data_IF_473507400810
#
_entry.id   IF_473507400810
#
_cell.length_a   1.000
_cell.length_b   1.000
_cell.length_c   1.000
_cell.angle_alpha   90.00
_cell.angle_beta   90.00
_cell.angle_gamma   90.00
#
_symmetry.space_group_name_H-M   'P 1'
#
loop_
_entity.id
_entity.type
_entity.pdbx_description
1 polymer ?
#
# COMPACT_ATOMS: atom_id res chain seq x y z
N UNK A 1 -6.09 31.41 -4.76
CA UNK A 1 -5.91 30.65 -4.25
C UNK A 1 -7.64 30.16 -3.61
N UNK A 2 -7.66 28.93 -4.43
CA UNK A 2 -8.92 28.17 -3.63
C UNK A 2 -8.39 26.59 -3.13
N UNK A 3 -8.88 26.79 -2.22
CA UNK A 3 -8.47 25.78 -1.45
C UNK A 3 -10.18 24.74 -1.63
N UNK A 4 -9.56 24.04 -2.36
CA UNK A 4 -10.93 23.19 -2.35
C UNK A 4 -11.75 22.48 -1.13
N UNK A 5 -12.64 23.02 -0.24
CA UNK A 5 -13.23 22.49 0.72
C UNK A 5 -14.03 21.27 0.27
N UNK A 6 -13.30 19.81 0.29
CA UNK A 6 -14.22 18.43 0.48
C UNK A 6 -14.59 18.84 1.85
N UNK A 7 -15.90 18.48 1.77
CA UNK A 7 -16.93 18.18 3.31
C UNK A 7 -16.26 16.83 3.59
N UNK A 8 -15.59 17.10 4.91
CA UNK A 8 -15.02 15.39 5.47
C UNK A 8 -15.87 14.34 5.93
N UNK A 9 -16.75 14.51 5.21
CA UNK A 9 -18.02 13.52 5.14
C UNK A 9 -18.43 13.00 4.29
N UNK A 10 -17.87 13.81 2.77
CA UNK A 10 -18.23 13.27 1.33
C UNK A 10 -17.45 11.77 1.45
N UNK A 11 -18.12 10.50 0.94
CA UNK A 11 -17.27 9.46 0.72
C UNK A 11 -17.37 9.51 -1.01
N UNK A 12 -15.79 9.60 -1.69
CA UNK A 12 -15.37 9.59 -2.90
C UNK A 12 -15.05 8.26 -3.29
N UNK A 13 -15.43 7.59 -4.20
CA UNK A 13 -15.00 6.45 -4.91
C UNK A 13 -14.14 5.96 -5.46
N UNK A 14 -12.75 5.06 -4.41
CA UNK A 14 -11.47 5.21 -5.36
C UNK A 14 -11.85 4.19 -6.44
N UNK A 15 -11.23 4.33 -7.65
CA UNK A 15 -11.33 3.47 -9.13
C UNK A 15 -10.18 2.24 -8.35
N UNK A 16 -10.39 0.89 -8.83
CA UNK A 16 -9.48 -0.01 -9.06
C UNK A 16 -9.57 -0.99 -7.72
N UNK A 17 -10.42 -0.76 -6.82
CA UNK A 17 -10.47 -1.66 -5.64
C UNK A 17 -11.71 -2.63 -6.17
N UNK A 18 -10.39 -3.89 -6.37
CA UNK A 18 -11.33 -5.13 -7.58
C UNK A 18 -11.77 -6.16 -6.54
N UNK A 19 -11.35 -5.92 -5.08
CA UNK A 19 -11.98 -6.87 -4.18
C UNK A 19 -13.48 -6.53 -3.46
N UNK A 20 -12.98 -5.46 -2.56
CA UNK A 20 -13.14 -4.02 -1.92
C UNK A 20 -13.42 -3.27 -2.76
N UNK A 21 -15.11 -2.49 -2.34
CA UNK A 21 -15.56 -1.13 -2.15
C UNK A 21 -14.42 -0.30 -1.42
N UNK A 22 -13.60 0.63 -2.05
CA UNK A 22 -12.75 1.77 -1.42
C UNK A 22 -13.30 2.98 -1.74
N UNK A 23 -13.17 3.88 -0.52
CA UNK A 23 -13.48 4.93 -0.58
C UNK A 23 -12.93 5.95 0.29
N UNK A 24 -12.97 7.45 -0.66
CA UNK A 24 -11.57 8.30 0.38
C UNK A 24 -12.62 9.58 0.55
N UNK A 25 -12.07 9.84 2.02
CA UNK A 25 -13.18 11.26 2.30
C UNK A 25 -11.90 11.95 2.90
N UNK A 26 -12.21 13.08 2.60
CA UNK A 26 -10.42 13.96 2.47
C UNK A 26 -8.93 13.17 2.68
N UNK A 27 -8.80 12.82 3.73
CA UNK A 27 -7.33 12.71 3.34
C UNK A 27 -7.58 10.97 3.95
N UNK A 28 -8.46 10.59 4.00
CA UNK A 28 -8.69 9.02 4.82
C UNK A 28 -9.46 7.89 3.51
N UNK A 29 -8.31 6.84 3.49
CA UNK A 29 -9.21 6.08 2.31
C UNK A 29 -9.71 5.13 3.88
N UNK A 30 -10.87 4.40 2.98
CA UNK A 30 -12.02 3.66 4.28
C UNK A 30 -11.70 2.37 3.25
N UNK A 31 -11.85 1.19 3.68
CA UNK A 31 -12.08 -0.02 3.10
C UNK A 31 -11.98 -1.12 4.17
N UNK A 32 -12.82 -2.25 3.18
CA UNK A 32 -13.22 -3.64 4.37
C UNK A 32 -11.84 -3.74 4.24
N UNK A 33 -11.50 -4.49 5.72
CA UNK A 33 -10.41 -5.35 6.66
C UNK A 33 -10.25 -6.76 5.37
N UNK A 34 -9.12 -6.96 4.80
CA UNK A 34 -8.73 -8.58 4.35
C UNK A 34 -8.82 -9.67 5.31
N UNK A 35 -9.06 -11.11 4.61
CA UNK A 35 -8.76 -11.63 5.84
C UNK A 35 -7.62 -11.81 6.71
N UNK A 36 -6.72 -11.41 6.43
CA UNK A 36 -5.51 -11.44 7.09
C UNK A 36 -5.25 -9.95 7.86
N UNK A 37 -5.68 -8.77 7.87
CA UNK A 37 -5.99 -7.66 8.75
C UNK A 37 -5.23 -7.48 9.54
N UNK A 38 -5.07 -8.40 10.78
CA UNK A 38 -4.69 -8.53 11.94
C UNK A 38 -3.40 -8.72 11.59
N UNK A 39 -2.33 -9.35 10.95
CA UNK A 39 -1.21 -9.26 10.25
C UNK A 39 -0.64 -8.03 9.58
N UNK A 40 -1.30 -7.64 8.80
CA UNK A 40 -1.32 -6.26 7.92
C UNK A 40 -1.08 -4.88 8.59
N UNK A 41 -2.06 -4.94 9.88
CA UNK A 41 -2.30 -4.20 10.64
C UNK A 41 -0.78 -4.15 11.56
N UNK A 42 -0.41 -5.08 11.87
CA UNK A 42 1.54 -5.08 12.69
C UNK A 42 2.25 -4.73 11.39
N UNK A 43 1.83 -5.17 10.48
CA UNK A 43 3.17 -4.36 9.67
C UNK A 43 3.63 -3.26 9.85
N UNK A 44 1.90 -2.49 9.01
CA UNK A 44 2.18 -1.72 9.13
C UNK A 44 2.56 -0.24 10.69
N UNK A 45 1.80 -0.88 11.36
CA UNK A 45 2.29 -0.18 13.01
C UNK A 45 3.80 -0.12 12.92
N UNK A 46 4.54 -1.44 12.55
CA UNK A 46 6.08 -1.67 12.49
C UNK A 46 6.74 -0.10 11.12
N UNK A 47 6.03 -0.20 10.22
CA UNK A 47 6.70 0.49 8.97
C UNK A 47 6.28 1.89 9.99
N UNK A 48 5.76 2.24 9.88
CA UNK A 48 4.92 3.43 11.04
C UNK A 48 5.95 4.33 12.13
N UNK A 49 6.13 2.92 13.16
CA UNK A 49 6.93 2.69 14.08
C UNK A 49 8.77 3.41 13.80
N UNK A 50 8.86 2.80 12.02
CA UNK A 50 10.31 3.18 11.58
C UNK A 50 10.55 4.40 10.32
N UNK A 51 9.22 5.43 10.84
CA UNK A 51 8.71 6.60 9.93
C UNK A 51 8.98 6.59 8.59
N UNK A 52 8.67 5.33 7.86
CA UNK A 52 9.12 4.75 6.74
C UNK A 52 7.56 5.52 5.75
N UNK A 53 8.26 6.62 4.55
CA UNK A 53 6.97 7.02 4.01
C UNK A 53 6.25 6.25 2.68
N UNK A 54 6.70 5.13 2.64
CA UNK A 54 6.18 4.21 1.74
C UNK A 54 5.32 3.42 1.51
N UNK A 55 4.45 3.40 3.01
CA UNK A 55 3.08 2.70 3.20
C UNK A 55 2.40 3.52 3.81
N UNK A 56 0.87 3.13 3.75
CA UNK A 56 -0.28 4.11 4.65
C UNK A 56 -0.22 3.45 6.06
N UNK A 57 -0.43 4.85 6.76
CA UNK A 57 -0.55 4.52 8.42
C UNK A 57 -2.18 4.22 8.64
N UNK A 58 -2.19 3.08 9.54
CA UNK A 58 -3.41 2.60 10.25
C UNK A 58 -3.85 3.68 10.94
N UNK A 59 -5.36 4.15 10.62
CA UNK A 59 -5.48 5.51 11.78
C UNK A 59 -6.59 4.97 12.73
N UNK A 60 -6.98 3.60 12.61
CA UNK A 60 -7.81 2.72 13.27
C UNK A 60 -9.59 2.01 12.53
N UNK A 61 -10.55 1.53 13.24
CA UNK A 61 -11.47 1.25 12.14
C UNK A 61 -12.46 2.52 12.36
N UNK A 62 -13.10 2.65 11.24
CA UNK A 62 -14.64 3.83 11.45
C UNK A 62 -15.92 2.64 12.24
N UNK A 63 -17.18 3.11 12.64
CA UNK A 63 -17.83 2.92 13.15
C UNK A 63 -18.82 1.52 12.19
N UNK A 64 -18.07 1.71 11.36
CA UNK A 64 -19.09 0.41 10.34
C UNK A 64 -18.08 -0.83 9.87
N UNK A 65 -16.64 -0.86 11.08
CA UNK A 65 -15.59 -1.60 11.15
C UNK A 65 -14.65 -1.57 9.93
N UNK A 66 -14.66 -1.10 9.11
CA UNK A 66 -13.80 -0.60 8.08
C UNK A 66 -12.41 -0.37 8.34
N UNK A 67 -11.26 -0.44 7.80
CA UNK A 67 -9.79 0.03 7.82
C UNK A 67 -10.10 1.55 7.52
N UNK A 68 -9.31 2.43 8.25
CA UNK A 68 -9.45 4.05 7.76
C UNK A 68 -7.78 4.02 8.13
N UNK A 69 -6.88 4.71 6.57
CA UNK A 69 -5.86 4.43 6.16
C UNK A 69 -5.72 5.72 5.78
N UNK A 70 -4.38 6.68 5.95
CA UNK A 70 -3.63 7.30 5.28
C UNK A 70 -3.73 7.31 3.54
N UNK A 71 -4.59 8.65 3.15
CA UNK A 71 -4.30 8.47 1.54
C UNK A 71 -2.71 8.76 1.10
N UNK A 72 -2.50 8.20 0.11
CA UNK A 72 -1.32 8.23 -0.22
C UNK A 72 -1.55 9.14 -1.82
N UNK A 73 -0.67 10.18 -1.77
CA UNK A 73 -1.52 11.05 -2.79
C UNK A 73 -0.19 10.36 -3.92
N UNK A 74 -0.72 10.32 -5.41
CA UNK A 74 -0.11 9.92 -6.68
C UNK A 74 -1.08 8.93 -7.38
N UNK A 75 -0.43 8.35 -8.65
CA UNK A 75 -1.08 7.98 -9.47
C UNK A 75 -1.11 6.30 -9.35
N UNK A 76 -2.02 5.68 -9.56
CA UNK A 76 -2.26 4.36 -9.45
C UNK A 76 -2.64 3.34 -10.82
N UNK A 77 -1.63 2.76 -11.63
CA UNK A 77 -2.07 2.53 -13.07
C UNK A 77 -2.25 1.19 -12.37
N UNK A 78 -4.63 1.08 -12.38
CA UNK A 78 -4.86 0.23 -12.21
C UNK A 78 -5.78 -0.52 -13.32
N UNK A 79 -5.22 0.43 -14.51
CA UNK A 79 -5.86 -0.04 -15.64
C UNK A 79 -4.71 -0.71 -16.54
N UNK A 80 -4.78 -1.92 -17.37
CA UNK A 80 -3.66 -2.42 -18.07
C UNK A 80 -2.90 -1.55 -19.18
N UNK A 81 -4.08 -0.80 -19.95
CA UNK A 81 -2.99 0.43 -21.02
C UNK A 81 -2.86 1.04 -19.89
N UNK A 82 -3.01 1.71 -18.45
CA UNK A 82 -1.98 2.86 -17.85
C UNK A 82 -1.43 2.26 -17.37
N UNK A 83 -0.64 1.04 -17.20
CA UNK A 83 0.39 0.07 -16.74
C UNK A 83 1.79 0.64 -17.40
N UNK A 84 1.62 0.86 -19.20
CA UNK A 84 2.47 1.15 -19.97
C UNK A 84 3.39 2.21 -19.34
N UNK A 85 2.91 3.38 -19.33
CA UNK A 85 3.46 4.49 -18.63
C UNK A 85 4.91 4.46 -17.04
N UNK A 86 4.58 3.29 -16.87
CA UNK A 86 5.13 3.64 -15.67
C UNK A 86 6.19 1.77 -15.86
N UNK A 87 6.51 1.48 -16.92
CA UNK A 87 6.92 0.42 -16.84
C UNK A 87 8.42 0.86 -17.51
N UNK A 88 9.39 1.98 -17.23
CA UNK A 88 10.46 2.15 -17.82
C UNK A 88 11.52 1.47 -16.96
N UNK A 89 12.84 1.37 -18.01
CA UNK A 89 13.71 0.41 -16.92
C UNK A 89 14.34 1.40 -15.48
N UNK A 90 14.09 2.92 -15.38
CA UNK A 90 14.57 3.74 -14.42
C UNK A 90 13.77 3.36 -12.91
N UNK A 91 11.95 3.16 -13.47
CA UNK A 91 10.84 2.48 -12.79
C UNK A 91 11.02 1.04 -11.90
N UNK A 92 11.58 0.22 -13.06
CA UNK A 92 11.95 -1.48 -12.40
C UNK A 92 12.75 -1.04 -11.23
N UNK A 93 13.91 -0.06 -11.46
CA UNK A 93 15.08 -0.40 -10.38
C UNK A 93 14.84 0.56 -9.06
N UNK A 94 13.48 1.49 -9.28
CA UNK A 94 12.94 2.26 -8.10
C UNK A 94 12.47 1.49 -7.19
N UNK A 95 11.55 0.82 -8.09
CA UNK A 95 10.72 -0.42 -7.08
C UNK A 95 11.83 -0.85 -6.30
N UNK A 96 12.49 -1.49 -7.21
CA UNK A 96 13.62 -2.75 -6.51
C UNK A 96 14.01 -2.09 -5.19
N UNK A 97 14.39 -0.72 -5.36
CA UNK A 97 14.95 -0.15 -4.07
C UNK A 97 13.52 0.24 -3.21
N UNK A 98 12.38 0.05 -3.29
CA UNK A 98 11.71 0.51 -1.91
C UNK A 98 11.00 -1.02 -1.77
N UNK A 99 11.16 -1.90 -2.47
CA UNK A 99 11.50 -3.67 -2.02
C UNK A 99 12.22 -3.68 -1.20
N UNK A 100 13.90 -3.38 -1.24
CA UNK A 100 14.96 -3.59 -0.58
C UNK A 100 14.57 -2.73 0.61
N UNK A 101 13.98 -1.53 0.83
CA UNK A 101 13.82 -0.51 1.88
C UNK A 101 12.93 -1.59 2.76
N UNK A 102 11.35 -1.61 2.17
CA UNK A 102 10.96 -2.85 3.10
C UNK A 102 11.43 -3.78 3.37
N UNK A 103 12.44 -4.70 3.04
CA UNK A 103 13.16 -5.71 3.53
C UNK A 103 13.86 -5.49 4.19
N UNK A 104 14.49 -4.37 4.41
CA UNK A 104 15.81 -4.18 5.77
C UNK A 104 14.87 -3.58 6.65
N UNK A 105 13.92 -2.81 6.68
CA UNK A 105 13.22 -2.07 7.91
C UNK A 105 12.02 -3.26 8.49
N UNK A 106 12.19 -4.45 7.87
CA UNK A 106 11.64 -5.56 8.29
C UNK A 106 12.39 -6.81 8.68
N UNK A 107 13.45 -6.68 8.58
CA UNK A 107 14.39 -7.73 8.72
C UNK A 107 14.97 -8.17 10.00
N UNK A 108 15.11 -9.32 10.77
CA UNK A 108 14.87 -9.75 12.10
C UNK A 108 13.56 -9.28 12.74
N UNK A 109 12.56 -9.00 12.47
CA UNK A 109 11.60 -8.43 13.21
C UNK A 109 10.49 -9.96 13.63
N UNK A 110 9.96 -10.11 14.69
CA UNK A 110 8.71 -10.88 14.95
C UNK A 110 8.05 -11.65 13.65
N UNK A 111 7.60 -10.17 12.60
CA UNK A 111 6.69 -10.13 11.91
C UNK A 111 7.28 -11.13 10.62
N UNK A 112 8.37 -10.90 10.07
CA UNK A 112 8.95 -11.98 9.64
C UNK A 112 9.24 -13.51 9.95
N UNK A 113 8.62 -14.22 10.99
CA UNK A 113 8.16 -15.26 11.55
C UNK A 113 9.16 -16.61 10.83
N UNK A 114 10.32 -16.45 11.55
CA UNK A 114 11.44 -17.22 11.04
C UNK A 114 12.16 -17.22 9.62
N UNK A 115 11.56 -16.42 9.02
CA UNK A 115 11.77 -16.10 7.66
C UNK A 115 12.88 -15.04 7.52
N UNK A 116 13.82 -14.63 6.83
CA UNK A 116 14.34 -13.03 6.68
C UNK A 116 13.79 -11.83 6.66
N UNK A 117 12.84 -11.80 6.00
CA UNK A 117 12.22 -10.36 5.61
C UNK A 117 10.46 -10.51 5.85
N UNK A 118 9.47 -9.56 6.19
CA UNK A 118 8.80 -9.56 4.99
C UNK A 118 7.91 -8.93 3.97
N UNK A 119 7.86 -9.71 2.95
CA UNK A 119 7.42 -9.49 1.71
C UNK A 119 6.46 -8.86 1.73
N UNK A 120 6.33 -8.12 0.20
CA UNK A 120 5.40 -7.36 -0.33
C UNK A 120 3.75 -8.77 -0.50
N UNK A 121 4.26 -9.40 -1.11
CA UNK A 121 3.74 -11.23 -1.86
C UNK A 121 2.35 -10.56 -2.93
N UNK A 122 2.12 -9.34 -2.85
CA UNK A 122 1.43 -8.72 -4.36
C UNK A 122 1.81 -7.67 -5.31
N UNK A 123 3.48 -7.83 -5.46
CA UNK A 123 3.95 -6.35 -5.78
C UNK A 123 3.75 -6.24 -7.98
N UNK A 124 2.94 -5.32 -8.16
CA UNK A 124 2.49 -4.86 -9.68
C UNK A 124 1.77 -3.56 -9.34
N UNK A 125 1.99 -2.64 -10.58
CA UNK A 125 1.61 -1.62 -10.55
C UNK A 125 0.17 -1.12 -9.96
N UNK A 126 -0.35 -2.43 -10.00
CA UNK A 126 -1.92 -1.71 -9.64
C UNK A 126 -2.04 -1.09 -7.73
N UNK A 127 -0.69 -1.75 -7.34
CA UNK A 127 -0.84 -2.10 -6.15
C UNK A 127 0.49 -1.24 -5.18
N UNK A 128 1.22 -0.07 -6.52
CA UNK A 128 2.01 0.60 -6.49
C UNK A 128 1.34 2.49 -6.86
N UNK A 129 1.68 3.21 -5.86
CA UNK A 129 1.33 4.35 -5.91
C UNK A 129 2.60 5.51 -6.78
N UNK A 130 2.64 5.58 -7.89
CA UNK A 130 3.63 6.15 -8.71
C UNK A 130 3.61 8.40 -8.67
N UNK A 131 4.87 8.77 -8.75
CA UNK A 131 4.55 10.40 -8.77
C UNK A 131 5.02 10.48 -9.61
N UNK A 132 5.56 11.66 -10.47
CA UNK A 132 6.30 12.45 -11.26
C UNK A 132 7.19 12.89 -10.88
N UNK A 133 8.42 12.91 -11.52
CA UNK A 133 9.72 13.52 -11.09
C UNK A 133 10.70 13.66 -12.58
N UNK A 134 11.09 14.54 -12.73
CA UNK A 134 12.20 14.86 -13.85
C UNK A 134 11.25 14.23 -15.46
N UNK A 135 10.14 14.19 -15.24
CA UNK A 135 9.49 14.14 -16.53
C UNK A 135 9.20 12.29 -16.82
N UNK A 136 9.52 11.61 -15.70
CA UNK A 136 9.52 10.52 -15.18
C UNK A 136 8.69 9.66 -14.17
N UNK A 137 7.87 8.46 -14.49
CA UNK A 137 7.10 8.25 -13.33
C UNK A 137 8.06 7.28 -12.16
N UNK A 138 7.91 7.19 -11.41
CA UNK A 138 8.61 6.80 -9.73
C UNK A 138 7.57 6.08 -9.19
N UNK A 139 7.98 5.15 -8.27
CA UNK A 139 7.35 4.89 -7.49
C UNK A 139 7.86 4.98 -6.45
N UNK A 140 6.59 5.37 -5.02
CA UNK A 140 6.90 5.72 -4.22
C UNK A 140 6.27 5.69 -3.00
N UNK A 141 4.75 4.61 -3.03
CA UNK A 141 4.91 3.97 -1.89
C UNK A 141 4.00 2.68 -2.68
N UNK A 142 3.77 1.79 -1.45
CA UNK A 142 3.02 0.43 -1.62
C UNK A 142 1.48 0.80 -0.91
N UNK A 143 0.05 0.71 -1.76
CA UNK A 143 -1.04 0.02 -1.13
C UNK A 143 -1.41 -0.68 -0.28
N UNK A 144 -0.69 -2.09 0.24
CA UNK A 144 -0.58 -3.06 0.85
C UNK A 144 0.85 -3.93 1.60
N UNK A 145 0.71 -4.03 2.61
CA UNK A 145 1.86 -4.56 3.35
C UNK A 145 1.52 -6.00 3.40
N UNK A 146 2.28 -6.59 2.80
CA UNK A 146 2.19 -8.40 3.27
C UNK A 146 0.68 -8.92 3.74
N UNK A 147 0.26 -10.16 2.85
CA UNK A 147 -0.06 -11.38 3.49
C UNK A 147 0.28 -12.62 3.31
N UNK A 148 0.92 -12.83 4.73
CA UNK A 148 0.90 -14.37 5.23
C UNK A 148 0.91 -14.87 3.96
N UNK A 149 2.19 -15.46 3.00
CA UNK A 149 1.41 -17.04 2.05
C UNK A 149 0.90 -18.07 3.27
N UNK A 150 -0.19 -18.63 3.47
CA UNK A 150 -0.42 -19.66 3.70
C UNK A 150 0.33 -20.83 2.75
N UNK A 151 1.46 -20.89 2.86
CA UNK A 151 2.33 -21.69 2.72
C UNK A 151 2.05 -23.15 3.48
N UNK A 152 0.87 -23.83 2.95
CA UNK A 152 0.19 -25.12 4.09
C UNK A 152 2.01 -25.61 4.42
N UNK A 153 1.96 -26.00 5.90
CA UNK A 153 2.61 -26.66 6.23
C UNK A 153 2.62 -28.44 5.97
N UNK A 154 2.34 -28.53 4.64
CA UNK A 154 1.95 -30.13 4.87
C UNK A 154 2.73 -30.50 3.60
N UNK A 155 4.14 -30.15 3.07
CA UNK A 155 4.91 -30.89 2.36
C UNK A 155 6.23 -31.13 3.42
N UNK A 156 6.25 -32.06 4.07
CA UNK A 156 7.51 -32.76 4.37
C UNK A 156 7.02 -34.19 4.46
#
# INVERSE_FOLDING_TARGET
>A
MTQDRSDPSIEEPLPGGFVNAVVRTGQVVRRSPPPSAAYTHQVLSLLESRSWPAAPRLLGLDEHGREMLTYLDGFVPWERESQTVVRSNASLVAVARLVRELHDLTAGSVLAAGGEVVCHNDLSPKNTVYRQADGQWQPGAFLAAAHRDRLDATLR
#
